data_IF_242504389829
#
_entry.id   IF_242504389829
#
_cell.length_a   1.000
_cell.length_b   1.000
_cell.length_c   1.000
_cell.angle_alpha   90.00
_cell.angle_beta   90.00
_cell.angle_gamma   90.00
#
_symmetry.space_group_name_H-M   'P 1'
#
loop_
_entity.id
_entity.type
_entity.pdbx_description
1 polymer ?
#
# COMPACT_ATOMS: atom_id res chain seq x y z
N UNK A 1 9.81 -17.36 6.32
CA UNK A 1 8.43 -16.40 6.72
C UNK A 1 9.04 -15.70 7.46
N UNK A 2 8.83 -14.09 6.99
CA UNK A 2 8.61 -12.92 7.75
C UNK A 2 8.21 -12.74 8.97
N UNK A 3 9.05 -12.26 9.97
CA UNK A 3 7.99 -12.12 11.19
C UNK A 3 6.71 -10.54 10.94
N UNK A 4 6.24 -10.89 11.77
CA UNK A 4 4.61 -9.66 11.42
C UNK A 4 4.52 -8.89 12.72
N UNK A 5 4.38 -7.79 12.66
CA UNK A 5 4.30 -6.68 13.95
C UNK A 5 2.90 -5.76 13.69
N UNK A 6 2.31 -5.43 14.64
CA UNK A 6 1.23 -4.61 14.52
C UNK A 6 0.96 -3.26 15.26
N UNK A 7 0.85 -1.87 14.75
CA UNK A 7 0.26 -1.19 15.45
C UNK A 7 -0.53 -0.36 14.88
N UNK A 8 -1.36 0.91 15.46
CA UNK A 8 -2.33 1.47 15.36
C UNK A 8 -2.15 2.57 13.65
N UNK A 9 -0.69 3.05 13.46
CA UNK A 9 -0.93 3.36 12.40
C UNK A 9 0.78 3.56 12.29
N UNK A 10 1.02 3.46 10.66
CA UNK A 10 2.51 3.77 10.28
C UNK A 10 2.60 5.21 9.92
N UNK A 11 3.43 6.40 10.81
CA UNK A 11 3.30 7.81 10.44
C UNK A 11 5.11 7.66 9.76
N UNK A 12 4.50 7.77 8.11
CA UNK A 12 5.34 8.17 6.51
C UNK A 12 6.33 8.85 7.38
N UNK A 13 6.29 10.17 8.01
CA UNK A 13 6.90 10.79 7.73
C UNK A 13 8.07 10.92 8.54
N UNK A 14 7.96 10.19 9.84
CA UNK A 14 8.92 9.86 10.40
C UNK A 14 9.66 8.50 10.45
N UNK A 15 8.95 7.73 9.73
CA UNK A 15 9.14 5.86 9.44
C UNK A 15 9.13 5.45 10.72
N UNK A 16 8.10 5.75 11.55
CA UNK A 16 8.11 5.24 13.24
C UNK A 16 6.09 4.18 13.10
N UNK A 17 5.97 2.96 13.69
CA UNK A 17 5.11 2.95 14.00
C UNK A 17 4.55 3.66 15.08
N UNK A 18 3.24 4.16 15.26
CA UNK A 18 2.42 4.59 16.22
C UNK A 18 1.68 3.57 16.83
N UNK A 19 1.80 3.80 18.45
CA UNK A 19 0.85 2.77 19.37
C UNK A 19 0.97 0.98 18.84
N UNK A 20 2.19 0.76 19.16
CA UNK A 20 2.40 -0.52 18.80
C UNK A 20 1.42 -1.30 19.57
N UNK A 21 0.79 -2.36 18.82
CA UNK A 21 -0.08 -3.62 19.40
C UNK A 21 0.34 -4.84 19.59
N UNK A 22 -0.27 -5.46 20.31
CA UNK A 22 -0.01 -6.97 20.02
C UNK A 22 -1.20 -8.21 19.22
N UNK A 23 -0.61 -9.11 18.68
CA UNK A 23 -1.72 -9.97 17.94
C UNK A 23 -2.96 -10.08 18.04
N UNK A 24 -3.45 -9.82 19.83
CA UNK A 24 -4.91 -9.86 19.91
C UNK A 24 -5.42 -9.01 20.12
N UNK A 25 -5.17 -7.74 20.50
CA UNK A 25 -5.10 -6.28 20.21
C UNK A 25 -5.73 -6.19 18.67
N UNK A 26 -4.36 -6.30 17.89
CA UNK A 26 -4.53 -6.35 16.28
C UNK A 26 -5.80 -6.83 15.54
N UNK A 27 -6.06 -8.21 16.29
CA UNK A 27 -6.89 -9.45 15.81
C UNK A 27 -8.83 -8.82 16.28
N UNK A 28 -8.63 -8.37 17.28
CA UNK A 28 -9.82 -7.58 17.70
C UNK A 28 -10.00 -6.80 16.62
N UNK A 29 -9.44 -5.83 16.39
CA UNK A 29 -9.78 -4.76 15.83
C UNK A 29 -10.07 -5.17 13.97
N UNK A 30 -9.24 -5.88 13.80
CA UNK A 30 -9.34 -6.68 12.04
C UNK A 30 -11.02 -7.46 12.13
N UNK A 31 -11.40 -7.69 12.94
CA UNK A 31 -12.72 -8.85 13.42
C UNK A 31 -13.89 -7.52 13.48
N UNK A 32 -13.43 -6.09 14.03
CA UNK A 32 -14.36 -4.87 14.41
C UNK A 32 -14.69 -4.40 12.99
N UNK A 33 -13.82 -4.83 12.31
CA UNK A 33 -13.18 -3.99 10.91
C UNK A 33 -12.69 -2.02 11.43
N UNK A 34 -11.92 -2.40 12.35
CA UNK A 34 -11.24 -0.97 13.03
C UNK A 34 -9.79 -1.02 11.96
N UNK A 35 -9.32 0.38 12.06
CA UNK A 35 -7.88 0.34 11.54
C UNK A 35 -7.00 -0.20 12.33
N UNK A 36 -5.98 -0.43 11.70
CA UNK A 36 -4.53 -0.94 12.31
C UNK A 36 -3.74 -0.98 11.12
N UNK A 37 -2.22 -1.06 11.55
CA UNK A 37 -1.23 -1.34 10.54
C UNK A 37 -0.50 -2.61 10.36
N UNK A 38 0.35 -3.12 9.23
CA UNK A 38 1.23 -4.37 9.48
C UNK A 38 2.32 -3.93 9.27
N UNK A 39 3.33 -4.75 9.73
CA UNK A 39 4.89 -3.93 9.84
C UNK A 39 5.40 -5.62 9.77
N UNK A 40 6.05 -6.00 8.53
CA UNK A 40 6.34 -6.92 7.68
C UNK A 40 7.96 -6.72 7.81
N UNK A 41 8.70 -7.80 8.41
CA UNK A 41 9.86 -7.80 9.22
C UNK A 41 10.29 -7.47 10.20
N UNK A 42 10.10 -6.59 10.27
CA UNK A 42 10.80 -5.47 11.48
C UNK A 42 9.66 -4.58 11.84
N UNK A 43 9.12 -4.21 12.94
CA UNK A 43 8.69 -2.98 14.10
C UNK A 43 9.45 -2.00 13.81
N UNK A 44 10.45 -1.56 13.75
CA UNK A 44 11.19 -0.16 13.40
C UNK A 44 11.77 -0.08 12.13
N UNK A 45 12.05 -1.16 11.23
CA UNK A 45 12.32 -0.99 9.80
C UNK A 45 11.73 -2.07 8.71
N UNK A 46 10.42 -1.85 8.88
CA UNK A 46 10.15 -3.27 8.12
C UNK A 46 10.23 -2.63 6.39
N UNK A 47 10.34 -3.93 5.86
CA UNK A 47 10.33 -3.88 4.55
C UNK A 47 8.71 -3.20 3.64
N UNK A 48 8.30 -4.04 4.12
CA UNK A 48 6.40 -3.14 3.54
C UNK A 48 5.85 -3.25 4.71
N UNK A 49 4.72 -2.01 5.13
CA UNK A 49 3.37 -1.57 5.75
C UNK A 49 2.43 -2.04 5.02
N UNK A 50 1.37 -2.54 5.72
CA UNK A 50 0.01 -2.18 5.29
C UNK A 50 -0.90 -1.74 6.35
N UNK A 51 -1.54 -0.73 5.51
CA UNK A 51 -2.67 -0.17 6.24
C UNK A 51 -4.14 -0.61 5.88
N UNK A 52 -4.53 -1.38 7.07
CA UNK A 52 -5.71 -1.75 6.59
C UNK A 52 -6.63 -0.82 7.09
N UNK A 53 -7.52 0.04 6.50
CA UNK A 53 -8.35 1.03 6.91
C UNK A 53 -9.78 0.88 6.22
N UNK A 54 -10.42 -0.26 7.26
CA UNK A 54 -11.87 -0.78 6.63
C UNK A 54 -13.22 -0.22 6.95
N UNK A 55 -12.86 0.91 7.92
CA UNK A 55 -13.46 2.11 8.03
C UNK A 55 -13.67 2.81 6.48
N UNK A 56 -12.81 2.88 5.81
CA UNK A 56 -12.89 3.81 4.87
C UNK A 56 -12.68 3.02 3.46
N UNK A 57 -13.32 1.51 3.70
CA UNK A 57 -12.99 0.51 3.13
C UNK A 57 -11.93 0.45 2.21
N UNK A 58 -10.51 1.10 2.56
CA UNK A 58 -9.05 1.08 1.62
C UNK A 58 -8.36 -0.06 2.45
N UNK A 59 -7.28 -0.48 1.86
CA UNK A 59 -5.89 -0.84 1.87
C UNK A 59 -4.99 -0.48 1.00
N UNK A 60 -3.90 0.20 2.00
CA UNK A 60 -2.64 0.83 1.66
C UNK A 60 -1.57 -0.23 2.03
N UNK A 61 -1.02 -0.21 0.62
CA UNK A 61 0.34 -1.06 1.08
C UNK A 61 2.02 -0.14 0.73
N UNK A 62 2.69 -0.14 1.63
CA UNK A 62 3.89 0.68 1.55
C UNK A 62 5.05 -0.15 1.19
N UNK A 63 5.96 -0.16 -0.02
CA UNK A 63 7.10 -1.25 -0.06
C UNK A 63 8.31 -0.04 0.16
N UNK A 64 9.17 0.05 1.10
CA UNK A 64 10.20 0.36 1.56
C UNK A 64 11.73 -0.49 1.12
N UNK A 65 12.45 0.36 1.21
CA UNK A 65 13.91 -0.07 0.66
C UNK A 65 14.72 -0.43 1.93
N UNK A 66 15.98 -0.58 1.46
CA UNK A 66 17.08 -0.28 2.85
C UNK A 66 17.22 0.34 3.36
N UNK A 67 16.96 1.98 3.03
CA UNK A 67 17.00 3.40 3.35
C UNK A 67 15.80 3.65 3.89
N UNK A 68 14.53 3.65 3.86
CA UNK A 68 13.16 3.31 4.79
C UNK A 68 12.84 4.30 3.28
N UNK A 69 13.00 4.40 2.17
CA UNK A 69 12.55 5.05 1.67
C UNK A 69 10.93 4.41 0.50
N UNK A 70 9.73 4.93 0.48
CA UNK A 70 8.96 4.05 0.47
C UNK A 70 8.82 4.18 -1.12
N UNK A 71 9.36 3.20 -2.07
CA UNK A 71 9.56 3.45 -3.58
C UNK A 71 8.46 2.56 -4.21
N UNK A 72 7.24 2.02 -3.82
CA UNK A 72 6.48 1.13 -4.12
C UNK A 72 4.70 1.59 -3.13
N UNK A 73 4.11 2.05 -3.77
CA UNK A 73 2.47 1.70 -2.81
C UNK A 73 1.58 1.41 -4.10
N UNK A 74 0.99 0.53 -3.56
CA UNK A 74 -0.23 0.20 -3.67
C UNK A 74 -1.73 0.71 -2.74
N UNK A 75 -2.55 0.90 -3.30
CA UNK A 75 -3.97 1.15 -2.45
C UNK A 75 -5.42 0.28 -3.29
N UNK A 76 -5.85 -0.40 -2.43
CA UNK A 76 -6.88 -0.93 -2.89
C UNK A 76 -8.14 -0.58 -2.29
N UNK A 77 -9.00 -0.87 -2.88
CA UNK A 77 -10.58 -0.27 -2.86
C UNK A 77 -11.14 -1.46 -2.26
N UNK A 78 -11.88 -1.98 -1.02
CA UNK A 78 -12.57 -3.03 -0.75
C UNK A 78 -14.01 -2.45 -1.57
N UNK A 79 -14.18 -3.89 -1.76
CA UNK A 79 -15.95 -4.19 -2.74
C UNK A 79 -16.63 -4.92 -2.27
N UNK A 80 -17.59 -5.21 -2.28
CA UNK A 80 -18.55 -6.40 -1.76
C UNK A 80 -18.05 -8.01 -1.82
N UNK A 81 -18.34 -8.81 -0.79
CA UNK A 81 -17.85 -10.58 -1.02
C UNK A 81 -16.39 -10.30 -0.31
N UNK A 82 -15.43 -9.43 0.07
CA UNK A 82 -14.51 -10.17 0.85
C UNK A 82 -13.78 -9.72 -0.09
N UNK A 83 -13.82 -9.08 -1.02
CA UNK A 83 -12.86 -8.69 -2.25
C UNK A 83 -12.21 -7.09 -2.09
N UNK A 84 -11.19 -7.04 -2.75
CA UNK A 84 -10.24 -5.65 -3.08
C UNK A 84 -10.29 -5.65 -4.42
N UNK A 85 -9.80 -4.19 -4.71
CA UNK A 85 -9.50 -4.36 -6.39
C UNK A 85 -8.74 -3.11 -5.74
N UNK A 86 -7.25 -3.34 -7.06
CA UNK A 86 -5.96 -2.40 -7.10
C UNK A 86 -6.45 -1.13 -8.11
N UNK A 87 -6.26 -0.04 -7.44
CA UNK A 87 -7.10 1.44 -7.49
C UNK A 87 -6.11 1.98 -8.33
N UNK A 88 -4.56 2.03 -7.66
CA UNK A 88 -3.91 2.82 -7.55
C UNK A 88 -2.09 2.19 -7.24
N UNK A 89 -1.03 2.51 -8.16
CA UNK A 89 0.08 1.97 -8.26
C UNK A 89 0.56 3.21 -8.61
N UNK A 90 1.51 3.19 -7.14
CA UNK A 90 2.71 4.66 -7.31
C UNK A 90 4.03 3.78 -7.51
N UNK A 91 5.05 4.37 -8.15
CA UNK A 91 6.56 4.57 -8.40
C UNK A 91 7.29 5.48 -8.25
N UNK A 92 8.35 5.18 -7.12
CA UNK A 92 8.93 6.57 -7.25
C UNK A 92 10.59 5.92 -7.51
N UNK A 93 10.95 7.21 -7.91
CA UNK A 93 12.48 7.28 -7.81
C UNK A 93 12.93 7.95 -7.36
N UNK A 94 14.16 7.92 -6.85
CA UNK A 94 14.68 9.13 -5.70
C UNK A 94 16.56 9.19 -6.49
N UNK A 95 16.83 10.45 -5.89
CA UNK A 95 18.24 10.86 -5.43
C UNK A 95 18.52 10.84 -4.26
N UNK A 96 20.02 10.67 -3.34
CA UNK A 96 19.56 10.60 -1.52
C UNK A 96 18.15 10.11 -1.22
N UNK A 97 17.83 11.66 -0.39
CA UNK A 97 16.32 11.02 0.37
C UNK A 97 15.18 11.71 -0.41
N UNK A 98 15.77 12.32 -2.21
CA UNK A 98 14.14 13.36 -2.56
C UNK A 98 13.78 12.16 -4.01
N UNK A 99 12.79 12.54 -3.90
CA UNK A 99 12.12 12.39 -5.02
C UNK A 99 12.14 12.67 -6.09
N UNK A 100 12.48 11.98 -7.46
CA UNK A 100 12.85 12.59 -8.64
C UNK A 100 11.85 12.88 -9.46
N UNK A 101 11.38 11.32 -9.56
CA UNK A 101 10.11 10.91 -10.58
C UNK A 101 9.48 9.84 -9.90
N UNK A 102 7.96 10.64 -9.85
CA UNK A 102 6.75 10.02 -9.41
C UNK A 102 6.19 9.00 -10.83
N UNK A 103 5.71 7.76 -10.61
CA UNK A 103 5.00 7.48 -11.64
C UNK A 103 3.44 6.82 -11.14
N UNK A 104 2.52 7.00 -11.28
CA UNK A 104 1.23 6.81 -10.45
C UNK A 104 0.05 5.99 -11.91
N UNK A 105 -0.16 4.89 -11.46
CA UNK A 105 -1.35 4.34 -12.21
C UNK A 105 -2.91 4.23 -11.58
N UNK A 106 -3.48 4.77 -12.28
CA UNK A 106 -4.80 4.57 -11.53
C UNK A 106 -5.78 4.15 -12.49
N UNK A 107 -6.48 2.84 -12.28
CA UNK A 107 -7.26 1.68 -12.09
C UNK A 107 -8.71 1.93 -11.80
N UNK A 108 -9.87 1.21 -13.21
CA UNK A 108 -10.99 1.40 -12.58
C UNK A 108 -11.60 0.41 -12.96
N UNK A 109 -12.55 -0.57 -12.60
CA UNK A 109 -13.01 -1.85 -12.99
C UNK A 109 -14.00 -1.79 -14.49
N UNK A 110 -13.66 -0.73 -15.12
CA UNK A 110 -14.04 -0.42 -16.81
C UNK A 110 -13.11 -0.76 -17.50
N UNK A 111 -11.97 -0.36 -16.98
CA UNK A 111 -11.03 -1.01 -18.15
C UNK A 111 -10.05 0.07 -18.37
N UNK A 112 -10.23 0.95 -17.60
CA UNK A 112 -9.57 2.56 -17.87
C UNK A 112 -8.39 2.85 -17.09
N UNK A 113 -7.28 3.03 -17.89
CA UNK A 113 -5.96 3.49 -17.16
C UNK A 113 -5.48 4.77 -17.34
N UNK A 114 -5.08 5.69 -16.50
CA UNK A 114 -4.91 6.87 -16.26
C UNK A 114 -3.19 6.53 -15.98
N UNK A 115 -2.17 6.72 -16.43
CA UNK A 115 -0.73 7.16 -16.24
C UNK A 115 -0.31 8.36 -15.68
N UNK A 116 0.01 8.56 -14.75
CA UNK A 116 0.69 10.09 -14.08
C UNK A 116 2.45 10.26 -14.11
N UNK A 117 2.98 10.81 -14.58
CA UNK A 117 4.75 10.70 -14.25
C UNK A 117 4.57 12.54 -13.63
N UNK A 118 5.29 12.58 -12.33
CA UNK A 118 5.99 13.48 -12.27
C UNK A 118 6.76 13.96 -11.87
N UNK A 119 7.51 14.37 -12.54
CA UNK A 119 9.67 15.03 -12.36
C UNK A 119 9.13 16.05 -11.29
N UNK A 120 9.88 15.94 -10.09
CA UNK A 120 10.45 17.14 -9.39
C UNK A 120 11.94 16.96 -9.77
N UNK A 121 12.12 18.86 -9.96
CA UNK A 121 12.67 19.41 -10.32
C UNK A 121 13.59 19.29 -11.48
N UNK A 122 13.47 19.97 -12.79
CA UNK A 122 11.99 21.26 -12.38
C UNK A 122 10.68 19.94 -12.42
N UNK A 123 9.45 20.82 -12.09
CA UNK A 123 8.37 20.27 -12.36
C UNK A 123 7.88 20.05 -13.09
N UNK A 124 7.09 19.10 -13.61
CA UNK A 124 6.49 18.63 -14.87
C UNK A 124 5.82 17.29 -14.95
N UNK A 125 4.28 17.32 -15.30
CA UNK A 125 3.60 16.76 -15.10
C UNK A 125 3.10 15.93 -16.27
N UNK A 126 3.20 14.94 -16.50
CA UNK A 126 2.46 14.12 -17.79
C UNK A 126 1.61 13.39 -17.82
N UNK A 127 0.52 13.16 -18.24
CA UNK A 127 -0.71 12.57 -18.10
C UNK A 127 -0.63 11.82 -19.35
N UNK A 128 -1.22 10.44 -19.51
CA UNK A 128 -1.58 9.65 -20.23
C UNK A 128 -2.88 8.68 -20.33
N UNK A 129 -3.91 8.26 -20.64
CA UNK A 129 -5.28 8.13 -20.92
C UNK A 129 -4.78 6.91 -21.60
N UNK A 130 -5.14 5.54 -21.03
CA UNK A 130 -5.39 4.03 -21.89
C UNK A 130 -6.15 3.37 -21.59
N UNK A 131 -6.18 2.20 -22.13
CA UNK A 131 -7.10 0.87 -21.72
C UNK A 131 -6.11 -0.16 -20.88
N UNK A 132 -6.89 -1.27 -20.00
CA UNK A 132 -5.91 -1.99 -19.46
C UNK A 132 -7.33 -3.73 -19.11
N UNK A 133 -6.73 -4.33 -19.02
CA UNK A 133 -7.90 -5.67 -18.73
C UNK A 133 -7.19 -5.51 -17.28
N UNK A 134 -8.78 -5.82 -16.17
CA UNK A 134 -8.90 -5.48 -14.62
C UNK A 134 -9.37 -6.72 -13.89
N UNK A 135 -9.01 -7.38 -15.24
CA UNK A 135 -9.31 -9.24 -14.24
C UNK A 135 -8.12 -9.36 -13.12
N UNK A 136 -6.79 -8.45 -13.61
CA UNK A 136 -5.47 -9.10 -12.59
C UNK A 136 -5.63 -7.93 -11.29
N UNK A 137 -6.76 -7.36 -10.92
CA UNK A 137 -6.31 -6.33 -10.44
C UNK A 137 -7.28 -6.77 -9.43
N UNK A 138 -8.28 -7.78 -9.43
CA UNK A 138 -8.72 -8.40 -8.16
C UNK A 138 -7.83 -9.14 -7.35
N UNK A 139 -8.21 -8.85 -5.85
CA UNK A 139 -7.46 -9.74 -4.75
C UNK A 139 -8.07 -10.40 -3.65
N UNK A 140 -8.16 -11.33 -3.12
CA UNK A 140 -9.07 -11.62 -2.12
C UNK A 140 -8.81 -10.28 -0.81
N UNK A 141 -10.03 -10.13 -0.15
CA UNK A 141 -9.48 -9.55 1.34
C UNK A 141 -8.53 -10.24 2.46
N UNK A 142 -7.71 -10.30 2.56
CA UNK A 142 -6.64 -11.00 3.77
C UNK A 142 -7.33 -11.61 4.75
N UNK A 143 -7.37 -12.49 5.39
CA UNK A 143 -7.57 -13.07 6.24
C UNK A 143 -6.71 -12.43 7.34
N UNK A 144 -7.05 -12.33 8.40
CA UNK A 144 -6.14 -11.87 9.53
C UNK A 144 -4.78 -12.83 9.93
N UNK A 145 -3.76 -12.33 9.55
CA UNK A 145 -2.26 -13.01 9.94
C UNK A 145 -1.53 -13.48 8.40
N UNK A 146 -2.73 -13.65 7.26
CA UNK A 146 -1.87 -13.80 5.94
C UNK A 146 -2.11 -12.53 5.39
N UNK A 147 -1.22 -11.92 4.92
CA UNK A 147 -1.01 -10.84 4.15
C UNK A 147 -0.23 -11.05 2.59
N UNK A 148 0.21 -12.53 2.51
CA UNK A 148 0.80 -12.10 1.18
C UNK A 148 0.36 -12.35 0.11
N UNK A 149 -1.00 -11.71 -0.47
CA UNK A 149 -1.36 -11.75 -2.12
C UNK A 149 -1.08 -10.05 -1.74
N UNK A 150 -0.90 -9.68 -0.65
CA UNK A 150 -0.96 -7.99 -0.59
C UNK A 150 0.57 -7.60 -0.68
N UNK A 151 1.71 -8.31 -0.45
CA UNK A 151 2.88 -7.94 -0.61
C UNK A 151 3.83 -8.60 -2.22
N UNK A 152 2.95 -9.00 -3.09
CA UNK A 152 3.60 -9.24 -4.11
C UNK A 152 3.80 -7.76 -5.10
N UNK A 153 5.15 -7.94 -5.42
CA UNK A 153 5.97 -6.41 -5.59
C UNK A 153 5.64 -6.30 -7.64
N UNK A 154 5.28 -7.46 -8.12
CA UNK A 154 5.02 -7.49 -9.54
C UNK A 154 3.26 -7.35 -9.66
N UNK A 155 2.67 -6.27 -10.30
CA UNK A 155 1.62 -6.59 -10.67
C UNK A 155 1.46 -5.69 -11.81
#
# INVERSE_FOLDING_TARGET
MLPVFYSKSWFRAKKIALEPMDTSIARARHQAGAPYAVLIGSATTPSCFIEMLMDKRMVGVGFLDDEGREYLTYQFHYLNGEQLFLTMATHREFEVAKVILGTTYIFNQQGTLVIRREHLNPYRLEEIQSTFDPTGNYEPAPAFGDYSTLMKINR
#
